data_IF_128120592432
#
_entry.id   IF_128120592432
#
_cell.length_a   1.000
_cell.length_b   1.000
_cell.length_c   1.000
_cell.angle_alpha   90.00
_cell.angle_beta   90.00
_cell.angle_gamma   90.00
#
_symmetry.space_group_name_H-M   'P 1'
#
loop_
_entity.id
_entity.type
_entity.pdbx_description
1 polymer ?
#
# COMPACT_ATOMS: atom_id res chain seq x y z
N UNK A 1 -11.98 13.87 34.03
CA UNK A 1 -10.83 12.63 33.97
C UNK A 1 -9.91 13.41 33.29
N UNK A 2 -8.59 12.96 34.14
CA UNK A 2 -7.39 13.13 32.85
C UNK A 2 -7.06 12.41 31.43
N UNK A 3 -7.11 12.64 30.86
CA UNK A 3 -6.66 11.98 29.84
C UNK A 3 -5.74 10.61 29.69
N UNK A 4 -5.43 9.63 29.55
CA UNK A 4 -4.65 8.57 29.88
C UNK A 4 -3.19 9.02 29.22
N UNK A 5 -1.98 9.09 29.94
CA UNK A 5 -0.76 9.28 29.46
C UNK A 5 -0.32 7.89 28.55
N UNK A 6 -0.27 8.37 27.07
CA UNK A 6 -0.23 7.02 25.76
C UNK A 6 1.58 7.47 25.39
N UNK A 7 2.60 6.32 25.80
CA UNK A 7 4.23 7.39 25.34
C UNK A 7 3.92 6.70 23.67
N UNK A 8 4.81 7.56 23.14
CA UNK A 8 4.71 7.67 21.80
C UNK A 8 5.10 6.65 20.73
N UNK A 9 5.94 5.51 21.69
CA UNK A 9 6.03 4.34 21.47
C UNK A 9 4.53 3.42 21.10
N UNK A 10 3.88 3.35 22.00
CA UNK A 10 2.79 2.68 22.28
C UNK A 10 1.70 3.32 20.78
N UNK A 11 1.82 4.36 20.59
CA UNK A 11 1.64 4.63 19.39
C UNK A 11 1.59 3.90 18.14
N UNK A 12 3.19 4.20 18.13
CA UNK A 12 3.41 3.52 17.09
C UNK A 12 3.06 2.20 16.73
N UNK A 13 3.03 1.32 17.72
CA UNK A 13 2.91 -0.17 17.70
C UNK A 13 1.55 -0.44 17.55
N UNK A 14 0.71 0.79 18.03
CA UNK A 14 -0.86 0.84 17.34
C UNK A 14 -1.13 0.71 15.72
N UNK A 15 -0.37 1.95 15.58
CA UNK A 15 -0.60 2.23 14.11
C UNK A 15 0.25 1.11 13.25
N UNK A 16 0.88 0.44 13.17
CA UNK A 16 1.67 -0.83 12.70
C UNK A 16 0.63 -2.11 12.63
N UNK A 17 0.56 -1.85 13.74
CA UNK A 17 -0.54 -3.57 14.16
C UNK A 17 -2.30 -3.03 13.07
N UNK A 18 -2.42 -1.73 12.90
CA UNK A 18 -3.34 -1.39 12.25
C UNK A 18 -3.24 -1.57 10.73
N UNK A 19 -2.11 -0.85 10.36
CA UNK A 19 -1.73 -1.51 8.99
C UNK A 19 -1.06 -2.74 8.37
N UNK A 20 -0.88 -3.67 9.38
CA UNK A 20 -0.94 -4.73 9.60
C UNK A 20 -2.13 -5.70 9.35
N UNK A 21 -3.54 -4.97 9.45
CA UNK A 21 -4.60 -6.00 10.02
C UNK A 21 -5.60 -5.81 8.34
N UNK A 22 -4.61 -5.92 7.36
CA UNK A 22 -5.31 -6.56 6.41
C UNK A 22 -5.80 -8.16 6.09
N UNK A 23 -6.90 -8.56 4.76
CA UNK A 23 -7.03 -9.47 4.63
C UNK A 23 -6.29 -10.24 3.72
N UNK A 24 -5.70 -11.10 3.72
CA UNK A 24 -4.37 -11.46 2.55
C UNK A 24 -4.90 -12.25 1.67
N UNK A 25 -6.60 -13.17 2.11
CA UNK A 25 -7.32 -13.72 0.77
C UNK A 25 -7.86 -12.41 -0.13
N UNK A 26 -8.31 -11.16 0.71
CA UNK A 26 -9.06 -10.58 -0.46
C UNK A 26 -8.16 -9.49 -0.72
N UNK A 27 -6.91 -9.63 -0.48
CA UNK A 27 -5.86 -8.91 -1.53
C UNK A 27 -5.39 -9.61 -2.58
N UNK A 28 -4.84 -10.55 -2.18
CA UNK A 28 -4.89 -11.61 -3.46
C UNK A 28 -5.54 -11.83 -4.45
N UNK A 29 -6.93 -11.77 -4.03
CA UNK A 29 -8.17 -11.99 -5.03
C UNK A 29 -8.17 -10.18 -5.61
N UNK A 30 -7.82 -9.25 -5.09
CA UNK A 30 -8.08 -8.05 -5.78
C UNK A 30 -6.70 -7.65 -6.87
N UNK A 31 -5.50 -8.27 -6.74
CA UNK A 31 -4.03 -8.36 -7.50
C UNK A 31 -4.81 -9.25 -8.58
N UNK A 32 -5.68 -10.75 -8.53
CA UNK A 32 -5.71 -11.43 -9.60
C UNK A 32 -6.55 -10.61 -10.34
N UNK A 33 -7.49 -10.05 -9.98
CA UNK A 33 -8.81 -9.54 -10.57
C UNK A 33 -8.01 -8.33 -11.13
N UNK A 34 -7.32 -6.93 -10.56
CA UNK A 34 -6.95 -5.91 -11.17
C UNK A 34 -6.06 -6.21 -12.20
N UNK A 35 -4.53 -7.11 -11.89
CA UNK A 35 -3.15 -6.82 -12.57
C UNK A 35 -3.37 -7.11 -13.99
N UNK A 36 -4.82 -7.93 -14.81
CA UNK A 36 -4.90 -7.92 -15.87
C UNK A 36 -5.36 -6.53 -16.61
N UNK A 37 -6.10 -6.22 -15.77
CA UNK A 37 -6.61 -4.80 -16.31
C UNK A 37 -5.70 -3.68 -16.41
N UNK A 38 -4.58 -3.47 -15.99
CA UNK A 38 -3.77 -2.50 -15.60
C UNK A 38 -3.32 -1.76 -17.73
N UNK A 39 -3.24 -1.16 -17.89
CA UNK A 39 -2.38 -0.31 -18.78
C UNK A 39 -0.89 -0.80 -18.70
N UNK A 40 -0.31 -0.79 -20.10
CA UNK A 40 1.16 -0.56 -20.38
C UNK A 40 1.85 0.17 -19.36
N UNK A 41 1.32 1.39 -19.43
CA UNK A 41 2.16 2.61 -18.34
C UNK A 41 2.20 2.04 -17.03
N UNK A 42 0.24 1.58 -16.25
CA UNK A 42 0.85 1.29 -15.08
C UNK A 42 1.37 -0.07 -14.64
N UNK A 43 1.15 -1.05 -15.43
CA UNK A 43 1.99 -2.27 -15.30
C UNK A 43 3.48 -1.95 -15.29
N UNK A 44 4.20 -0.93 -15.64
CA UNK A 44 4.86 -0.24 -15.88
C UNK A 44 5.07 0.01 -14.17
N UNK A 45 4.94 0.92 -13.83
CA UNK A 45 4.92 1.41 -12.42
C UNK A 45 4.26 0.47 -11.21
N UNK A 46 3.46 -0.40 -11.56
CA UNK A 46 3.34 -1.75 -10.60
C UNK A 46 4.56 -2.76 -10.56
N UNK A 47 4.85 -3.21 -11.78
CA UNK A 47 6.32 -4.49 -11.41
C UNK A 47 7.28 -3.15 -11.08
N UNK A 48 7.44 -1.97 -10.93
CA UNK A 48 8.34 -1.74 -10.57
C UNK A 48 8.81 -1.06 -8.38
N UNK A 49 7.32 -0.67 -8.28
CA UNK A 49 6.80 -1.09 -6.40
C UNK A 49 7.40 -2.23 -6.22
N UNK A 50 6.94 -3.55 -6.99
CA UNK A 50 6.73 -4.57 -6.89
C UNK A 50 8.45 -5.30 -6.25
N UNK A 51 9.55 -4.61 -7.20
CA UNK A 51 10.81 -4.94 -7.42
C UNK A 51 11.31 -4.79 -6.05
N UNK A 52 10.61 -3.25 -5.85
CA UNK A 52 11.29 -2.31 -4.36
C UNK A 52 11.26 -3.17 -3.26
N UNK A 53 9.72 -3.64 -3.36
CA UNK A 53 9.04 -4.23 -1.97
C UNK A 53 10.05 -5.90 -2.09
N UNK A 54 9.88 -6.88 -2.93
CA UNK A 54 10.51 -7.85 -3.04
C UNK A 54 11.82 -8.11 -2.43
N UNK A 55 12.79 -6.41 -2.61
CA UNK A 55 14.39 -6.50 -2.52
C UNK A 55 14.29 -5.37 -1.37
N UNK A 56 13.52 -5.63 -0.15
CA UNK A 56 13.54 -5.29 0.63
C UNK A 56 13.75 -3.14 0.92
N UNK A 57 14.28 -2.71 -0.37
CA UNK A 57 14.53 -1.40 -0.59
C UNK A 57 14.23 -0.62 0.24
N UNK A 58 12.69 -0.36 0.53
CA UNK A 58 12.05 0.70 0.91
C UNK A 58 11.98 2.05 0.18
N UNK A 59 11.64 2.89 0.78
CA UNK A 59 11.57 4.37 -0.39
C UNK A 59 10.68 5.00 -0.12
N UNK A 60 10.27 5.81 -1.60
CA UNK A 60 8.90 6.93 -1.28
C UNK A 60 8.96 6.93 -2.74
N UNK A 61 7.80 6.69 -3.22
CA UNK A 61 7.05 6.63 -4.60
C UNK A 61 6.24 7.94 -4.86
N UNK A 62 5.99 8.79 -5.83
CA UNK A 62 5.47 10.23 -6.36
C UNK A 62 5.21 9.45 -7.22
N UNK A 63 3.37 9.53 -7.78
CA UNK A 63 2.97 9.01 -9.14
C UNK A 63 1.98 10.35 -9.45
N UNK A 64 2.75 10.64 -10.71
CA UNK A 64 1.94 11.85 -10.97
C UNK A 64 1.16 10.78 -11.99
N UNK A 65 -0.24 11.11 -12.23
CA UNK A 65 -0.76 10.97 -13.01
C UNK A 65 -2.64 11.98 -13.33
N UNK A 66 -3.28 12.30 -14.30
CA UNK A 66 -3.86 13.27 -14.19
C UNK A 66 -5.28 12.55 -13.64
N UNK A 67 -6.23 13.25 -13.47
CA UNK A 67 -7.90 12.85 -13.11
C UNK A 67 -8.68 11.72 -13.82
N UNK A 68 -8.67 10.54 -13.67
CA UNK A 68 -9.53 9.89 -14.31
C UNK A 68 -8.22 8.86 -14.91
N UNK A 69 -7.38 8.76 -14.41
CA UNK A 69 -6.48 7.83 -15.25
C UNK A 69 -6.23 5.99 -14.46
N UNK A 70 -7.46 5.82 -13.52
CA UNK A 70 -7.42 4.87 -13.06
C UNK A 70 -6.20 4.62 -11.63
N UNK A 71 -6.38 5.48 -11.04
CA UNK A 71 -5.85 5.92 -9.75
C UNK A 71 -6.38 4.87 -8.93
N UNK A 72 -7.65 4.65 -8.75
CA UNK A 72 -8.58 3.76 -7.55
C UNK A 72 -8.68 2.46 -8.58
N UNK A 73 -8.13 2.28 -9.52
CA UNK A 73 -8.69 0.75 -10.22
C UNK A 73 -7.22 -0.20 -10.48
#
# INVERSE_FOLDING_TARGET
MPSPDRPATDLVKSDLQREKQYNDVDLAAIIANNEPLLTDEQKNIYNRIMLAVNDEQGGFFSLDAPGGTGKIF
#
